data_IF_163023346170
#
_entry.id   IF_163023346170
#
_cell.length_a   1.000
_cell.length_b   1.000
_cell.length_c   1.000
_cell.angle_alpha   90.00
_cell.angle_beta   90.00
_cell.angle_gamma   90.00
#
_symmetry.space_group_name_H-M   'P 1'
#
loop_
_entity.id
_entity.type
_entity.pdbx_description
1 polymer ?
#
# COMPACT_ATOMS: atom_id res chain seq x y z
N UNK A 1 -6.65 -3.14 -6.63
CA UNK A 1 -5.60 -3.98 -7.09
C UNK A 1 -6.21 -5.40 -7.52
N UNK A 2 -6.05 -6.38 -6.50
CA UNK A 2 -6.32 -7.81 -6.03
C UNK A 2 -7.68 -8.18 -7.03
N UNK A 3 -8.55 -7.65 -6.41
CA UNK A 3 -10.11 -8.21 -6.58
C UNK A 3 -10.39 -7.23 -8.03
N UNK A 4 -9.74 -5.97 -8.78
CA UNK A 4 -10.02 -5.84 -10.23
C UNK A 4 -9.32 -6.79 -11.39
N UNK A 5 -8.38 -7.25 -10.54
CA UNK A 5 -7.58 -8.18 -11.69
C UNK A 5 -7.92 -9.65 -11.07
N UNK A 6 -8.99 -9.81 -10.56
CA UNK A 6 -9.76 -11.19 -10.60
C UNK A 6 -8.60 -12.17 -9.02
N UNK A 7 -8.28 -11.55 -8.12
CA UNK A 7 -7.41 -12.98 -7.40
C UNK A 7 -8.02 -13.78 -6.93
N UNK A 8 -8.19 -14.90 -6.56
CA UNK A 8 -8.51 -16.12 -6.06
C UNK A 8 -9.16 -15.48 -4.60
N UNK A 9 -8.33 -14.87 -3.73
CA UNK A 9 -8.51 -14.63 -2.32
C UNK A 9 -7.44 -13.53 -1.70
N UNK A 10 -7.93 -13.38 -0.44
CA UNK A 10 -6.84 -12.44 -0.10
C UNK A 10 -6.79 -12.76 1.35
N UNK A 11 -5.40 -13.45 0.78
CA UNK A 11 -4.57 -14.50 2.17
C UNK A 11 -5.10 -12.94 3.53
N UNK A 12 -5.54 -13.06 4.93
CA UNK A 12 -5.32 -12.57 6.21
C UNK A 12 -3.94 -13.09 6.60
N UNK A 13 -2.72 -12.17 6.73
CA UNK A 13 -1.66 -11.40 7.05
C UNK A 13 -1.75 -11.99 8.61
N UNK A 14 -3.13 -11.18 9.63
CA UNK A 14 -2.74 -11.37 11.18
C UNK A 14 -2.18 -12.27 11.92
N UNK A 15 -2.45 -13.58 11.18
CA UNK A 15 -1.57 -15.15 12.02
C UNK A 15 0.02 -15.70 11.88
N UNK A 16 0.33 -14.43 11.22
CA UNK A 16 1.85 -14.60 10.47
C UNK A 16 2.06 -13.13 11.38
N UNK A 17 1.43 -12.12 11.62
CA UNK A 17 2.12 -10.72 12.13
C UNK A 17 2.95 -11.04 13.40
N UNK A 18 4.28 -10.72 13.52
CA UNK A 18 5.01 -10.31 14.90
C UNK A 18 4.86 -9.40 15.37
N UNK A 19 5.14 -9.10 17.18
CA UNK A 19 5.33 -7.59 17.41
C UNK A 19 4.56 -6.69 17.11
N UNK A 20 5.32 -5.47 17.00
CA UNK A 20 4.51 -3.95 16.83
C UNK A 20 3.72 -4.55 15.58
N UNK A 21 3.82 -4.80 14.72
CA UNK A 21 2.68 -5.50 13.68
C UNK A 21 1.37 -5.97 14.48
N UNK A 22 1.64 -7.26 15.42
CA UNK A 22 0.34 -7.19 16.03
C UNK A 22 -0.63 -6.32 16.67
N UNK A 23 0.32 -5.54 17.47
CA UNK A 23 0.09 -4.30 18.05
C UNK A 23 -0.74 -3.08 17.18
N UNK A 24 0.00 -3.08 15.84
CA UNK A 24 -0.31 -2.21 14.92
C UNK A 24 -2.48 -2.76 14.65
N UNK A 25 -2.48 -4.09 14.54
CA UNK A 25 -3.63 -4.31 14.23
C UNK A 25 -4.90 -4.35 15.94
N UNK A 26 -4.22 -4.67 16.67
CA UNK A 26 -5.31 -3.99 17.76
C UNK A 26 -5.66 -2.66 18.01
N UNK A 27 -4.38 -1.76 17.32
CA UNK A 27 -4.60 0.07 17.38
C UNK A 27 -5.45 0.43 16.39
N UNK A 28 -5.83 -0.35 15.37
CA UNK A 28 -6.60 -0.48 14.31
C UNK A 28 -7.35 -1.45 13.45
N UNK A 29 -8.35 -1.67 14.09
CA UNK A 29 -9.39 -3.16 14.36
C UNK A 29 -10.13 -3.31 12.74
N UNK A 30 -9.86 -1.83 11.89
CA UNK A 30 -10.81 -1.56 10.72
C UNK A 30 -10.04 -1.97 9.85
N UNK A 31 -8.66 -2.26 9.51
CA UNK A 31 -7.50 -2.67 8.39
C UNK A 31 -8.38 -3.80 7.69
N UNK A 32 -9.22 -4.74 8.05
CA UNK A 32 -9.29 -5.27 7.26
C UNK A 32 -7.85 -6.60 7.21
N UNK A 33 -8.03 -7.08 6.08
CA UNK A 33 -7.14 -8.28 5.53
C UNK A 33 -5.46 -7.83 5.06
N UNK A 34 -5.17 -6.25 5.39
CA UNK A 34 -4.22 -5.74 4.51
C UNK A 34 -3.07 -5.90 5.35
N UNK A 35 -1.84 -5.87 5.35
CA UNK A 35 -0.86 -5.56 6.31
C UNK A 35 -0.36 -4.53 6.22
N UNK A 36 -0.18 -3.79 7.61
CA UNK A 36 0.01 -2.60 7.31
C UNK A 36 1.27 -2.47 7.58
N UNK A 37 1.87 -1.53 6.89
CA UNK A 37 3.20 -0.94 6.86
C UNK A 37 3.67 0.77 7.67
N UNK A 38 4.03 0.01 9.15
CA UNK A 38 3.71 1.27 9.98
C UNK A 38 5.15 0.87 9.91
N UNK A 39 5.76 2.34 9.93
CA UNK A 39 7.48 3.17 10.32
C UNK A 39 8.43 2.16 9.53
N UNK A 40 9.62 2.45 9.58
CA UNK A 40 10.73 2.23 8.64
C UNK A 40 11.24 2.04 9.64
N UNK A 41 11.81 2.29 11.05
CA UNK A 41 13.02 2.22 11.77
C UNK A 41 13.54 0.11 11.32
N UNK A 42 14.92 0.07 11.69
CA UNK A 42 15.30 -1.19 11.18
C UNK A 42 14.78 -2.61 11.72
N UNK A 43 14.22 -2.35 13.64
CA UNK A 43 12.98 -3.60 13.63
C UNK A 43 12.18 -3.56 13.27
N UNK A 44 11.54 -2.87 12.60
CA UNK A 44 10.28 -2.19 12.03
C UNK A 44 10.22 -3.12 10.68
N UNK A 45 11.05 -2.52 9.94
CA UNK A 45 12.05 -3.42 8.36
C UNK A 45 11.87 -5.18 8.69
N UNK A 46 12.79 -5.34 9.98
CA UNK A 46 12.93 -6.94 9.85
C UNK A 46 11.46 -7.62 10.13
N UNK A 47 10.34 -6.85 11.20
CA UNK A 47 9.35 -7.23 11.22
C UNK A 47 8.10 -7.54 10.14
N UNK A 48 8.35 -6.68 9.60
CA UNK A 48 7.47 -6.43 8.11
C UNK A 48 8.04 -7.49 7.06
N UNK A 49 9.37 -7.78 7.06
CA UNK A 49 9.98 -8.51 6.50
C UNK A 49 9.65 -9.76 6.60
N UNK A 50 10.09 -10.46 7.68
CA UNK A 50 9.58 -11.74 8.83
C UNK A 50 7.83 -11.94 7.98
N UNK A 51 7.18 -10.99 8.41
CA UNK A 51 5.85 -11.17 8.61
C UNK A 51 5.58 -11.13 7.02
N UNK A 52 6.07 -10.59 5.87
CA UNK A 52 5.88 -10.75 4.60
C UNK A 52 6.41 -12.42 3.97
N UNK A 53 7.18 -12.56 4.41
CA UNK A 53 8.13 -13.98 4.21
C UNK A 53 7.68 -14.96 4.66
N UNK A 54 6.41 -14.80 5.53
CA UNK A 54 6.12 -16.00 6.60
C UNK A 54 4.45 -16.25 5.54
N UNK A 55 4.19 -15.49 5.46
CA UNK A 55 2.79 -15.46 4.89
C UNK A 55 2.29 -16.34 3.82
N UNK A 56 1.79 -17.26 3.64
CA UNK A 56 1.26 -18.14 2.82
C UNK A 56 0.77 -17.43 1.60
N UNK A 57 1.20 -17.29 0.38
CA UNK A 57 0.54 -16.47 -0.51
C UNK A 57 1.50 -16.46 -1.59
N UNK A 58 1.04 -16.39 -3.13
CA UNK A 58 1.67 -16.84 -4.13
C UNK A 58 2.08 -15.10 -4.78
N UNK A 59 1.55 -14.07 -4.32
CA UNK A 59 1.72 -13.05 -4.60
C UNK A 59 1.54 -11.78 -3.67
N UNK A 60 2.74 -10.46 -3.46
CA UNK A 60 2.43 -9.50 -2.95
C UNK A 60 2.32 -8.07 -3.75
N UNK A 61 1.10 -7.73 -2.92
CA UNK A 61 0.96 -6.02 -3.74
C UNK A 61 1.04 -5.08 -2.71
N UNK A 62 2.20 -4.52 -3.29
CA UNK A 62 2.38 -3.23 -2.47
C UNK A 62 1.14 -2.12 -2.69
N UNK A 63 1.13 -1.83 -1.66
CA UNK A 63 0.22 -0.68 -2.19
C UNK A 63 0.77 0.78 -1.05
N UNK A 64 1.92 0.78 -1.28
CA UNK A 64 2.56 1.82 -0.42
C UNK A 64 2.72 3.10 -1.34
N UNK A 65 2.76 4.55 -1.04
CA UNK A 65 2.94 5.33 -2.41
C UNK A 65 5.04 5.45 -1.94
N UNK A 66 5.86 4.64 -1.05
CA UNK A 66 7.49 4.27 -1.49
C UNK A 66 7.23 2.91 -2.50
N UNK A 67 8.53 2.50 -2.84
CA UNK A 67 8.80 1.56 -3.19
C UNK A 67 9.15 0.87 -2.09
N UNK A 68 8.35 -0.15 -1.64
CA UNK A 68 8.68 -0.92 -0.29
C UNK A 68 9.81 -2.15 -0.45
N UNK A 69 9.70 -2.14 -2.05
CA UNK A 69 11.43 -3.34 -2.71
C UNK A 69 12.33 -2.52 -2.32
N UNK A 70 12.60 -1.71 -2.04
CA UNK A 70 14.15 -1.25 -2.02
C UNK A 70 14.14 -1.00 -0.28
N UNK A 71 13.34 -1.50 0.27
CA UNK A 71 13.87 -1.17 2.09
C UNK A 71 13.26 -2.70 2.83
N UNK A 72 12.77 -3.67 2.19
CA UNK A 72 12.66 -4.91 2.39
C UNK A 72 12.59 -5.90 1.31
N UNK A 73 13.14 -7.13 2.01
CA UNK A 73 13.64 -8.21 0.79
C UNK A 73 12.85 -9.04 1.10
N UNK A 74 11.69 -9.14 -0.11
CA UNK A 74 10.36 -9.53 -0.50
C UNK A 74 11.21 -11.31 -0.78
N UNK A 75 10.53 -12.01 -0.37
CA UNK A 75 11.36 -13.66 -1.12
C UNK A 75 10.51 -14.28 -2.07
N UNK A 76 9.01 -13.54 -2.16
CA UNK A 76 7.91 -13.83 -3.02
C UNK A 76 7.94 -12.92 -3.97
N UNK A 77 6.94 -13.41 -5.09
CA UNK A 77 6.69 -12.27 -6.43
C UNK A 77 5.86 -11.39 -5.73
N UNK A 78 6.30 -10.02 -6.39
CA UNK A 78 6.16 -8.41 -5.52
C UNK A 78 5.38 -7.86 -6.92
N UNK A 79 4.40 -6.89 -6.63
CA UNK A 79 4.18 -6.13 -7.87
C UNK A 79 3.77 -4.85 -7.06
N UNK A 80 4.39 -3.80 -7.29
CA UNK A 80 3.90 -2.32 -6.71
C UNK A 80 2.66 -1.68 -7.83
N UNK A 81 1.57 -1.20 -7.13
CA UNK A 81 0.14 -0.61 -7.03
C UNK A 81 0.99 0.76 -7.29
N UNK A 82 0.45 1.49 -8.21
CA UNK A 82 0.58 2.89 -8.31
C UNK A 82 -0.80 3.67 -8.32
N UNK A 83 -1.36 4.81 -7.78
CA UNK A 83 -2.29 5.71 -8.50
C UNK A 83 -2.11 6.71 -8.28
N UNK A 84 -2.99 7.57 -9.27
CA UNK A 84 -2.57 8.82 -9.33
C UNK A 84 -3.84 9.27 -9.14
N UNK A 85 -4.48 10.72 -8.81
CA UNK A 85 -5.53 11.54 -8.99
C UNK A 85 -6.26 11.39 -10.53
N UNK A 86 -7.77 11.43 -10.42
CA UNK A 86 -8.02 11.56 -11.63
C UNK A 86 -9.42 12.72 -10.87
N UNK A 87 -9.34 13.56 -11.67
CA UNK A 87 -10.26 14.56 -11.27
C UNK A 87 -11.47 14.54 -11.93
N UNK A 88 -12.83 14.48 -11.16
CA UNK A 88 -14.10 14.02 -11.95
C UNK A 88 -15.03 15.25 -12.20
N UNK A 89 -15.30 15.85 -13.18
CA UNK A 89 -16.05 17.20 -13.80
C UNK A 89 -15.36 17.81 -14.55
N UNK A 90 -16.11 19.09 -14.59
CA UNK A 90 -15.32 20.52 -15.39
C UNK A 90 -16.22 21.49 -14.48
N UNK A 91 -15.36 22.49 -14.21
CA UNK A 91 -13.91 23.31 -14.48
C UNK A 91 -12.82 21.96 -13.47
N UNK A 92 -11.75 21.48 -14.41
CA UNK A 92 -10.56 20.88 -13.75
C UNK A 92 -9.92 22.11 -12.69
N UNK A 93 -8.91 21.35 -11.95
CA UNK A 93 -7.91 22.25 -11.89
C UNK A 93 -7.02 22.74 -12.97
N UNK A 94 -6.78 21.79 -14.44
CA UNK A 94 -6.07 22.94 -14.91
C UNK A 94 -6.58 23.92 -15.77
N UNK A 95 -8.01 23.38 -16.36
CA UNK A 95 -8.61 24.33 -16.93
C UNK A 95 -8.79 25.66 -16.17
N UNK A 96 -9.07 25.92 -14.50
CA UNK A 96 -9.37 27.18 -13.66
C UNK A 96 -7.98 27.51 -14.05
N UNK A 97 -6.97 26.70 -13.69
CA UNK A 97 -5.56 27.45 -14.09
C UNK A 97 -5.53 28.19 -15.48
N UNK A 98 -5.81 27.52 -16.23
CA UNK A 98 -5.18 28.10 -17.66
C UNK A 98 -6.28 29.58 -17.86
N UNK A 99 -7.43 29.12 -17.27
CA UNK A 99 -8.43 30.66 -17.63
C UNK A 99 -7.70 31.59 -16.69
N UNK A 100 -6.83 31.58 -15.75
CA UNK A 100 -6.60 32.67 -14.56
C UNK A 100 -5.21 33.36 -15.19
N UNK A 101 -4.64 31.84 -15.72
CA UNK A 101 -3.07 32.39 -16.03
C UNK A 101 -3.29 33.52 -17.76
N UNK A 102 -4.27 32.85 -18.48
CA UNK A 102 -5.02 33.58 -19.96
C UNK A 102 -5.51 35.28 -19.61
N UNK A 103 -6.49 35.47 -18.49
CA UNK A 103 -6.93 36.57 -17.85
C UNK A 103 -5.79 37.60 -17.63
N UNK A 104 -4.62 37.28 -17.30
CA UNK A 104 -3.11 37.78 -16.86
C UNK A 104 -2.50 37.88 -18.29
N UNK A 105 -2.54 37.88 -18.75
CA UNK A 105 -1.99 38.91 -20.44
C UNK A 105 -2.81 39.87 -21.36
#
# INVERSE_FOLDING_TARGET
AAQKYGAKEIIDPRPYAISTIKDTYTKYPGIGKLLPAMGYGKKQIQELEDTINTVDCDIVIIGTPIDLSRIVKINKKSIRVKYELQEIGKPNLEEVLNQKIKDRR
#
